data_IF_504269502785
#
_entry.id   IF_504269502785
#
_cell.length_a   1.000
_cell.length_b   1.000
_cell.length_c   1.000
_cell.angle_alpha   90.00
_cell.angle_beta   90.00
_cell.angle_gamma   90.00
#
_symmetry.space_group_name_H-M   'P 1'
#
loop_
_entity.id
_entity.type
_entity.pdbx_description
1 polymer ?
#
# COMPACT_ATOMS: atom_id res chain seq x y z
N UNK A 1 8.74 41.14 -0.01
CA UNK A 1 8.19 40.53 -0.37
C UNK A 1 8.09 39.61 -1.52
N UNK A 2 8.71 39.40 -2.42
CA UNK A 2 8.38 38.19 -3.56
C UNK A 2 8.94 37.14 -2.67
N UNK A 3 9.94 36.64 -1.93
CA UNK A 3 10.24 35.56 -1.27
C UNK A 3 9.29 34.79 0.04
N UNK A 4 8.15 35.73 0.35
CA UNK A 4 7.19 35.39 1.04
C UNK A 4 6.09 34.80 0.06
N UNK A 5 6.02 35.29 -1.01
CA UNK A 5 4.90 34.76 -1.84
C UNK A 5 5.10 33.39 -2.68
N UNK A 6 6.84 33.44 -2.67
CA UNK A 6 6.90 31.85 -3.37
C UNK A 6 6.77 31.17 -2.56
N UNK A 7 7.35 31.01 -1.39
CA UNK A 7 6.81 30.68 -0.44
C UNK A 7 5.85 29.43 -0.04
N UNK A 8 4.87 30.56 0.49
CA UNK A 8 3.20 30.32 0.21
C UNK A 8 2.68 29.53 -1.06
N UNK A 9 3.21 30.11 -2.14
CA UNK A 9 2.23 29.28 -3.21
C UNK A 9 2.94 27.87 -3.12
N UNK A 10 4.57 27.68 -2.77
CA UNK A 10 5.03 26.28 -2.77
C UNK A 10 4.29 25.69 -1.42
N UNK A 11 3.94 25.98 -0.38
CA UNK A 11 3.12 25.05 0.53
C UNK A 11 1.75 24.69 0.38
N UNK A 12 0.96 25.88 -0.82
CA UNK A 12 0.29 25.37 -0.86
C UNK A 12 -0.12 24.37 -2.19
N UNK A 13 1.12 24.26 -3.04
CA UNK A 13 1.53 23.27 -4.00
C UNK A 13 1.47 21.93 -3.12
N UNK A 14 2.52 21.76 -2.41
CA UNK A 14 2.46 20.94 -1.55
C UNK A 14 1.63 20.32 -0.82
N UNK A 15 0.60 21.14 -0.17
CA UNK A 15 -0.37 20.65 0.36
C UNK A 15 -1.50 19.94 -0.35
N UNK A 16 -1.60 21.02 -1.97
CA UNK A 16 -2.35 19.77 -2.41
C UNK A 16 -1.95 18.95 -3.06
N UNK A 17 -0.75 18.22 -3.00
CA UNK A 17 -0.46 17.08 -3.54
C UNK A 17 -0.65 16.19 -2.11
N UNK A 18 -0.46 16.91 -0.83
CA UNK A 18 -0.65 15.92 0.28
C UNK A 18 -2.07 15.75 0.38
N UNK A 19 -3.30 16.43 -0.30
CA UNK A 19 -4.54 16.38 0.09
C UNK A 19 -4.84 15.22 -0.97
N UNK A 20 -4.41 15.04 -2.28
CA UNK A 20 -4.76 14.10 -3.28
C UNK A 20 -4.27 12.64 -2.65
N UNK A 21 -2.95 12.66 -1.96
CA UNK A 21 -2.19 11.45 -1.03
C UNK A 21 -3.42 11.05 0.11
N UNK A 22 -3.84 11.80 0.97
CA UNK A 22 -4.48 12.02 1.61
C UNK A 22 -5.87 10.84 1.82
N UNK A 23 -6.83 11.83 0.27
CA UNK A 23 -7.43 11.51 -0.08
C UNK A 23 -7.82 10.06 -0.97
N UNK A 24 -6.94 8.78 -1.69
CA UNK A 24 -5.91 8.36 -1.46
C UNK A 24 -5.73 7.23 -0.87
N UNK A 25 -5.30 7.43 0.71
CA UNK A 25 -5.48 6.72 1.67
C UNK A 25 -6.51 6.36 2.06
N UNK A 26 -7.00 7.17 2.56
CA UNK A 26 -8.47 6.97 2.81
C UNK A 26 -9.33 6.39 1.85
N UNK A 27 -9.53 6.36 0.97
CA UNK A 27 -10.18 5.48 0.36
C UNK A 27 -9.71 4.33 -0.26
N UNK A 28 -8.20 3.71 0.41
CA UNK A 28 -7.89 2.49 0.31
C UNK A 28 -7.93 1.75 1.59
N UNK A 29 -8.20 3.03 2.93
CA UNK A 29 -8.84 2.37 4.02
C UNK A 29 -10.06 2.00 4.18
N UNK A 30 -11.12 2.75 3.58
CA UNK A 30 -12.31 1.97 3.07
C UNK A 30 -13.04 0.95 2.38
N UNK A 31 -11.74 0.60 1.45
CA UNK A 31 -12.01 -0.76 0.76
C UNK A 31 -11.52 -1.43 1.41
N UNK A 32 -10.44 -1.19 2.22
CA UNK A 32 -10.33 -2.84 3.26
C UNK A 32 -10.91 -2.79 4.19
N UNK A 33 -11.70 -1.66 4.47
CA UNK A 33 -12.45 -1.97 5.57
C UNK A 33 -13.68 -3.14 5.45
N UNK A 34 -14.09 -2.63 4.34
CA UNK A 34 -15.52 -3.21 3.39
C UNK A 34 -15.04 -4.91 2.98
N UNK A 35 -13.40 -5.38 2.52
CA UNK A 35 -12.94 -6.24 2.38
C UNK A 35 -12.90 -7.24 3.57
N UNK A 36 -12.64 -6.45 5.03
CA UNK A 36 -12.24 -6.91 5.51
C UNK A 36 -12.76 -8.49 6.35
N UNK A 37 -13.98 -8.37 5.97
CA UNK A 37 -14.94 -9.56 6.32
C UNK A 37 -14.17 -10.94 5.35
N UNK A 38 -14.24 -10.25 3.98
CA UNK A 38 -13.59 -11.83 3.59
C UNK A 38 -12.03 -12.46 3.66
N UNK A 39 -11.54 -12.00 4.45
CA UNK A 39 -10.41 -12.16 4.57
C UNK A 39 -9.80 -13.79 4.84
N UNK A 40 -9.14 -14.19 3.94
CA UNK A 40 -9.02 -15.98 4.42
C UNK A 40 -7.36 -16.04 5.12
N UNK A 41 -6.87 -14.98 4.44
CA UNK A 41 -5.16 -15.08 5.06
C UNK A 41 -4.41 -14.02 5.03
N UNK A 42 -4.30 -13.01 6.44
CA UNK A 42 -3.98 -12.07 6.19
C UNK A 42 -2.82 -11.92 7.34
N UNK A 43 -2.19 -10.87 7.03
CA UNK A 43 -0.70 -10.91 7.98
C UNK A 43 -0.88 -9.45 8.17
N UNK A 44 0.04 -8.33 9.17
CA UNK A 44 0.22 -6.99 9.18
C UNK A 44 1.30 -6.56 8.16
N UNK A 45 1.07 -5.13 7.97
CA UNK A 45 1.78 -4.74 7.09
C UNK A 45 3.44 -4.69 7.71
N UNK A 46 4.53 -4.95 6.86
CA UNK A 46 5.86 -4.57 7.77
C UNK A 46 5.85 -2.94 7.83
N UNK A 47 6.43 -1.96 8.90
CA UNK A 47 6.61 -1.02 9.31
C UNK A 47 7.99 -0.79 8.25
N UNK A 48 7.79 0.47 7.97
CA UNK A 48 8.77 1.06 7.17
C UNK A 48 9.69 1.68 7.92
N UNK A 49 11.49 1.70 7.56
CA UNK A 49 12.52 1.98 8.36
C UNK A 49 12.56 3.13 8.97
N UNK A 50 11.83 4.34 8.29
CA UNK A 50 11.71 5.69 8.78
C UNK A 50 10.47 6.11 9.16
N UNK A 51 9.66 4.80 9.65
CA UNK A 51 8.42 5.16 10.63
C UNK A 51 8.50 6.58 11.77
N UNK A 52 9.76 6.16 12.51
CA UNK A 52 9.47 6.44 13.59
C UNK A 52 10.03 7.94 12.84
N UNK A 53 10.83 8.44 11.98
CA UNK A 53 11.05 9.83 11.91
C UNK A 53 9.95 10.34 11.20
N UNK A 54 8.85 9.58 10.54
CA UNK A 54 7.91 10.79 9.93
C UNK A 54 6.74 10.84 11.18
N UNK A 55 6.90 10.25 11.88
CA UNK A 55 5.55 10.11 13.47
C UNK A 55 6.24 11.73 13.97
N UNK A 56 7.50 11.44 13.94
CA UNK A 56 8.29 13.15 14.72
C UNK A 56 8.39 14.23 13.83
N UNK A 57 8.20 14.40 12.79
CA UNK A 57 7.53 14.88 11.65
C UNK A 57 6.39 15.29 11.61
N UNK A 58 5.43 14.61 12.03
CA UNK A 58 4.00 15.02 11.98
C UNK A 58 3.99 15.39 13.37
N UNK A 59 4.40 15.19 14.97
CA UNK A 59 4.55 16.17 15.93
C UNK A 59 5.08 17.18 15.60
N UNK A 60 6.22 17.49 14.87
CA UNK A 60 7.03 18.95 14.73
C UNK A 60 5.55 19.65 14.07
N UNK A 61 5.39 19.36 12.72
CA UNK A 61 3.72 19.87 11.76
C UNK A 61 2.93 19.80 12.88
N UNK A 62 2.24 19.10 13.87
CA UNK A 62 1.27 19.37 14.86
C UNK A 62 1.81 21.17 15.46
N UNK A 63 2.82 21.25 15.97
CA UNK A 63 2.99 22.54 16.86
C UNK A 63 3.10 23.80 15.81
N UNK A 64 3.57 23.34 14.81
CA UNK A 64 3.89 24.39 13.91
C UNK A 64 2.26 24.92 13.09
N UNK A 65 1.59 23.64 12.90
CA UNK A 65 0.05 24.05 12.59
C UNK A 65 -0.67 24.85 13.76
N UNK A 66 -0.86 24.73 14.63
CA UNK A 66 -1.33 24.75 15.85
C UNK A 66 -0.46 26.17 16.30
N UNK A 67 0.64 26.68 16.27
CA UNK A 67 1.26 28.05 16.02
C UNK A 67 0.97 28.71 15.53
N UNK A 68 0.92 28.61 14.30
CA UNK A 68 0.43 29.43 13.11
C UNK A 68 -1.08 29.77 13.36
N UNK A 69 -2.26 28.75 13.38
CA UNK A 69 -3.60 29.05 13.33
C UNK A 69 -4.06 30.02 14.60
N UNK A 70 -3.02 29.76 15.70
CA UNK A 70 -3.94 30.25 17.20
C UNK A 70 -2.81 31.24 17.46
N UNK A 71 -1.80 31.03 17.48
CA UNK A 71 -0.93 32.39 17.74
C UNK A 71 -0.42 33.53 16.70
N UNK A 72 -0.18 33.02 15.40
CA UNK A 72 -0.40 33.89 14.64
C UNK A 72 -1.68 34.39 13.30
N UNK A 73 -2.58 33.62 13.91
CA UNK A 73 -3.96 33.94 13.14
C UNK A 73 -3.80 33.84 11.49
N UNK A 74 -2.68 32.60 11.35
CA UNK A 74 -2.72 32.67 9.50
C UNK A 74 -2.85 31.09 8.98
N UNK A 75 -3.23 31.30 7.63
CA UNK A 75 -3.48 30.24 6.81
C UNK A 75 -2.39 29.04 6.90
N UNK A 76 -2.81 27.39 7.37
CA UNK A 76 -1.98 26.62 7.39
C UNK A 76 -2.33 25.44 6.74
N UNK A 77 -2.90 26.10 5.48
CA UNK A 77 -3.06 24.61 4.23
C UNK A 77 -1.98 23.39 4.22
N UNK A 78 -0.86 24.23 3.95
CA UNK A 78 -0.60 22.97 3.35
C UNK A 78 0.22 22.33 4.16
N UNK A 79 0.59 22.56 5.98
CA UNK A 79 0.90 22.06 6.58
C UNK A 79 0.11 21.57 7.43
N UNK A 80 -1.04 22.10 7.76
CA UNK A 80 -1.95 20.74 8.03
C UNK A 80 -2.63 19.53 7.25
N UNK A 81 -2.50 19.62 5.96
CA UNK A 81 -2.48 18.55 5.03
C UNK A 81 -1.13 17.64 5.31
N UNK A 82 0.21 17.75 5.29
CA UNK A 82 1.06 16.77 6.08
C UNK A 82 0.84 16.54 7.08
N UNK A 83 0.82 17.52 8.25
CA UNK A 83 0.13 16.94 9.62
C UNK A 83 -0.60 15.57 9.46
N UNK A 84 -1.83 16.05 9.06
CA UNK A 84 -2.86 14.45 8.73
C UNK A 84 -2.04 13.45 7.86
N UNK A 85 -1.34 13.85 6.95
CA UNK A 85 -0.77 12.46 6.29
C UNK A 85 0.37 11.69 7.46
N UNK A 86 1.11 12.25 7.50
CA UNK A 86 2.36 12.14 9.02
C UNK A 86 1.71 11.54 10.44
N UNK A 87 0.86 12.39 10.89
CA UNK A 87 0.40 12.14 12.46
C UNK A 87 -0.76 11.04 11.93
N UNK A 88 -2.11 10.92 11.39
CA UNK A 88 -2.80 10.36 11.14
C UNK A 88 -3.08 8.89 10.25
N UNK A 89 -2.58 9.31 8.81
CA UNK A 89 -2.77 8.30 7.74
C UNK A 89 -2.01 7.29 7.69
N UNK A 90 -0.83 7.76 7.50
CA UNK A 90 0.83 7.00 7.92
C UNK A 90 0.51 6.17 8.85
N UNK A 91 0.08 6.12 9.69
CA UNK A 91 -0.24 4.95 11.02
C UNK A 91 -1.33 4.29 10.66
N UNK A 92 -2.49 4.96 9.98
CA UNK A 92 -4.14 4.20 9.36
C UNK A 92 -3.72 3.40 8.75
N UNK A 93 -2.46 3.52 7.63
CA UNK A 93 -2.23 3.08 6.46
C UNK A 93 -1.37 1.24 6.50
N UNK A 94 -1.07 1.53 7.84
CA UNK A 94 -0.12 0.06 8.69
C UNK A 94 -1.50 -0.68 9.32
N UNK A 95 -2.42 0.10 9.67
CA UNK A 95 -3.64 -1.34 9.80
C UNK A 95 -4.48 -1.71 8.57
N UNK A 96 -3.91 -1.43 7.50
CA UNK A 96 -3.99 -2.52 6.28
C UNK A 96 -3.57 -3.60 6.49
N UNK A 97 -4.25 -4.64 6.58
CA UNK A 97 -3.51 -6.00 6.51
C UNK A 97 -3.55 -6.42 4.93
N UNK A 98 -2.41 -7.11 5.04
CA UNK A 98 -2.11 -7.30 3.27
C UNK A 98 -2.12 -9.21 3.20
N UNK A 99 -2.21 -9.55 2.07
CA UNK A 99 -2.72 -11.09 2.04
C UNK A 99 -3.99 -11.30 1.16
N UNK A 100 -4.58 -12.43 1.46
CA UNK A 100 -5.47 -13.13 0.67
C UNK A 100 -6.85 -12.93 1.11
N UNK A 101 -7.37 -12.25 0.21
CA UNK A 101 -8.86 -12.55 0.53
C UNK A 101 -10.18 -13.07 -0.40
N UNK A 102 -11.28 -13.21 -0.23
CA UNK A 102 -12.32 -14.02 -1.13
C UNK A 102 -11.96 -14.07 -2.61
N UNK A 103 -12.16 -12.25 -2.94
CA UNK A 103 -12.30 -11.67 -4.03
C UNK A 103 -10.63 -11.33 -4.64
N UNK A 104 -9.59 -11.65 -4.00
CA UNK A 104 -8.25 -11.07 -4.78
C UNK A 104 -7.24 -11.06 -3.29
N UNK A 105 -6.23 -10.36 -4.11
CA UNK A 105 -4.75 -10.16 -2.91
C UNK A 105 -5.06 -8.59 -2.74
N UNK A 106 -4.84 -8.55 -1.36
CA UNK A 106 -4.15 -7.08 -1.05
C UNK A 106 -2.54 -7.56 -1.33
N UNK A 107 -1.94 -6.34 -2.66
CA UNK A 107 -0.57 -6.77 -2.25
C UNK A 107 0.30 -5.07 -2.08
N UNK A 108 0.73 -4.75 -1.30
CA UNK A 108 1.58 -3.68 -1.30
C UNK A 108 0.43 -2.81 -1.40
N UNK A 109 0.21 -1.60 -1.56
CA UNK A 109 -0.73 -0.56 -1.82
C UNK A 109 -2.07 -1.03 -2.28
N UNK A 110 -2.23 -1.54 -3.13
CA UNK A 110 -3.50 -2.01 -3.86
C UNK A 110 -4.03 -3.70 -3.86
N UNK A 111 -5.48 -3.53 -4.28
CA UNK A 111 -5.97 -4.46 -4.12
C UNK A 111 -6.26 -5.01 -5.73
N UNK A 112 -5.86 -6.77 -5.87
CA UNK A 112 -5.87 -7.04 -7.13
C UNK A 112 -7.12 -7.88 -6.92
N UNK A 113 -8.18 -8.11 -8.01
CA UNK A 113 -9.11 -9.24 -7.96
C UNK A 113 -8.33 -10.58 -8.64
N UNK A 114 -8.48 -11.45 -8.51
CA UNK A 114 -8.47 -12.89 -9.44
C UNK A 114 -8.27 -12.85 -10.30
N UNK A 115 -9.54 -12.45 -11.11
CA UNK A 115 -9.45 -12.36 -12.44
C UNK A 115 -8.62 -11.64 -13.46
N UNK A 116 -7.87 -10.50 -12.51
CA UNK A 116 -6.98 -9.64 -12.57
C UNK A 116 -5.89 -10.05 -13.06
N UNK A 117 -5.76 -10.94 -12.38
CA UNK A 117 -4.69 -11.74 -11.72
C UNK A 117 -3.57 -12.32 -13.11
N UNK A 118 -2.81 -12.03 -13.82
CA UNK A 118 -2.36 -12.27 -15.07
C UNK A 118 -0.95 -12.98 -14.84
N UNK A 119 -0.44 -13.06 -13.74
CA UNK A 119 1.01 -14.04 -13.72
C UNK A 119 1.54 -13.97 -12.13
N UNK A 120 1.97 -15.13 -11.50
CA UNK A 120 2.04 -14.99 -10.27
C UNK A 120 3.47 -15.67 -9.84
N UNK A 121 4.90 -14.93 -9.35
CA UNK A 121 5.94 -15.81 -9.42
C UNK A 121 6.45 -15.06 -7.76
N UNK A 122 7.26 -16.20 -7.52
CA UNK A 122 7.55 -16.35 -5.91
C UNK A 122 9.13 -16.01 -5.82
N UNK A 123 9.46 -15.01 -5.41
CA UNK A 123 11.24 -14.56 -4.67
C UNK A 123 11.60 -15.05 -3.52
N UNK A 124 12.30 -15.94 -3.31
CA UNK A 124 12.57 -16.70 -2.42
C UNK A 124 13.64 -15.31 -1.59
N UNK A 125 13.43 -14.90 -0.25
CA UNK A 125 14.32 -13.99 0.70
C UNK A 125 15.01 -14.90 1.94
N UNK A 126 16.03 -14.21 2.17
CA UNK A 126 16.67 -14.78 3.25
C UNK A 126 15.75 -14.90 4.81
N UNK A 127 14.92 -13.69 4.60
CA UNK A 127 13.87 -13.92 6.17
C UNK A 127 12.54 -13.50 5.41
N UNK A 128 12.22 -13.74 4.09
CA UNK A 128 11.26 -13.76 3.80
C UNK A 128 10.64 -14.18 2.36
N UNK A 129 9.57 -14.52 1.97
CA UNK A 129 9.04 -14.78 0.39
C UNK A 129 8.30 -14.18 0.03
N UNK A 130 8.89 -13.41 -1.22
CA UNK A 130 8.00 -12.25 -1.80
C UNK A 130 6.91 -12.55 -3.04
N UNK A 131 5.90 -12.83 -2.86
CA UNK A 131 4.97 -13.38 -3.76
C UNK A 131 5.16 -11.74 -4.75
N UNK A 132 4.91 -11.65 -6.38
CA UNK A 132 5.26 -11.08 -7.52
C UNK A 132 3.30 -11.58 -7.59
N UNK A 133 2.81 -10.98 -7.57
CA UNK A 133 1.78 -10.38 -8.89
C UNK A 133 1.72 -9.39 -9.78
N UNK A 134 1.06 -10.14 -10.93
CA UNK A 134 1.24 -8.77 -12.12
C UNK A 134 -0.58 -9.10 -12.47
N UNK A 135 -0.56 -7.84 -12.56
CA UNK A 135 -2.06 -7.18 -13.11
C UNK A 135 -1.95 -7.36 -14.69
N UNK A 136 -2.86 -8.31 -15.03
CA UNK A 136 -2.96 -8.39 -16.79
C UNK A 136 -3.61 -7.00 -16.79
N UNK A 137 -3.93 -5.83 -16.39
CA UNK A 137 -4.94 -5.05 -16.78
C UNK A 137 -3.94 -3.69 -17.07
N UNK A 138 -2.88 -3.62 -16.41
CA UNK A 138 -2.26 -2.65 -16.00
C UNK A 138 -0.50 -2.76 -16.10
N UNK A 139 -0.56 -4.03 -16.27
CA UNK A 139 0.87 -4.53 -16.88
C UNK A 139 1.75 -4.50 -15.70
N UNK A 140 1.39 -4.32 -14.30
CA UNK A 140 1.91 -3.45 -13.09
C UNK A 140 2.23 -4.86 -12.35
N UNK A 141 3.76 -5.35 -11.88
CA UNK A 141 4.08 -6.17 -10.97
C UNK A 141 3.92 -5.54 -9.36
N UNK A 142 2.82 -5.83 -8.48
CA UNK A 142 3.06 -5.56 -7.17
C UNK A 142 3.47 -7.00 -6.27
N UNK A 143 4.43 -6.33 -5.28
CA UNK A 143 4.97 -6.87 -4.24
C UNK A 143 3.89 -7.31 -3.26
N UNK A 144 4.27 -8.49 -2.58
CA UNK A 144 3.41 -9.22 -1.18
C UNK A 144 4.52 -9.89 -0.53
N UNK A 145 4.93 -9.30 0.36
CA UNK A 145 5.89 -9.82 1.71
C UNK A 145 5.22 -10.50 2.34
N UNK A 146 4.98 -12.28 2.22
CA UNK A 146 4.89 -12.82 2.74
C UNK A 146 5.86 -13.78 4.09
N UNK A 147 5.49 -13.62 5.39
CA UNK A 147 5.97 -14.24 6.61
C UNK A 147 6.50 -15.70 6.18
N UNK A 148 7.75 -16.15 6.51
CA UNK A 148 7.38 -17.80 6.46
C UNK A 148 6.75 -18.61 6.75
N UNK A 149 6.58 -18.09 8.21
CA UNK A 149 5.35 -18.84 8.43
C UNK A 149 3.62 -19.22 7.57
N UNK A 150 3.44 -18.28 6.85
CA UNK A 150 2.37 -17.69 6.07
C UNK A 150 2.38 -18.61 4.78
N UNK A 151 3.86 -19.26 4.37
CA UNK A 151 3.97 -19.00 2.73
C UNK A 151 3.48 -20.40 2.59
N UNK A 152 3.73 -21.41 3.08
CA UNK A 152 3.21 -22.81 2.95
C UNK A 152 1.25 -22.89 2.66
N UNK A 153 0.70 -21.39 3.80
CA UNK A 153 -1.02 -21.58 4.11
C UNK A 153 -1.16 -20.75 2.39
N UNK A 154 0.00 -19.60 2.40
CA UNK A 154 -0.31 -18.90 0.85
C UNK A 154 -0.22 -19.42 -0.25
N UNK A 155 0.83 -20.79 -0.62
CA UNK A 155 0.73 -21.68 -1.57
C UNK A 155 -0.39 -22.34 -2.02
N UNK A 156 -0.85 -23.03 -0.59
CA UNK A 156 -2.09 -23.94 -0.92
C UNK A 156 -2.96 -23.21 -1.55
N UNK A 157 -3.50 -21.65 -1.12
CA UNK A 157 -5.03 -21.40 -1.00
C UNK A 157 -4.88 -20.79 -2.63
N UNK A 158 -3.28 -20.34 -3.05
CA UNK A 158 -3.40 -19.81 -4.68
C UNK A 158 -3.61 -21.09 -5.70
N UNK A 159 -2.67 -22.44 -5.25
CA UNK A 159 -3.43 -23.34 -5.82
C UNK A 159 -4.55 -23.83 -6.05
N UNK A 160 -5.75 -23.42 -4.63
CA UNK A 160 -7.11 -23.89 -4.64
C UNK A 160 -7.55 -23.01 -5.63
N UNK A 161 -7.24 -21.59 -5.64
CA UNK A 161 -7.98 -20.83 -6.87
C UNK A 161 -7.30 -20.43 -7.89
N UNK A 162 -6.64 -21.54 -8.38
CA UNK A 162 -6.02 -21.52 -9.62
C UNK A 162 -7.07 -22.81 -9.98
N UNK A 163 -7.23 -23.88 -8.86
CA UNK A 163 -7.83 -25.34 -9.53
C UNK A 163 -9.16 -25.02 -9.54
N UNK A 164 -9.84 -23.94 -8.64
CA UNK A 164 -10.98 -23.63 -9.07
C UNK A 164 -11.54 -22.31 -10.17
N UNK A 165 -9.83 -21.92 -11.49
CA UNK A 165 -10.09 -21.08 -12.25
C UNK A 165 -11.16 -19.80 -11.59
N UNK A 166 -10.61 -19.57 -10.78
CA UNK A 166 -10.47 -18.20 -10.34
C UNK A 166 -9.57 -17.28 -10.63
N UNK A 167 -8.19 -17.96 -11.18
CA UNK A 167 -7.38 -17.33 -11.46
C UNK A 167 -6.65 -18.03 -13.13
N UNK A 168 -7.17 -16.99 -14.44
CA UNK A 168 -6.36 -17.19 -15.57
C UNK A 168 -5.62 -16.91 -16.00
N UNK A 169 -4.27 -17.52 -16.40
CA UNK A 169 -3.16 -17.28 -16.66
C UNK A 169 -3.26 -17.15 -18.04
N UNK A 170 -2.77 -16.04 -18.96
CA UNK A 170 -3.30 -16.13 -20.76
C UNK A 170 -1.56 -15.91 -20.81
N UNK A 171 -1.34 -16.88 -21.54
CA UNK A 171 0.14 -17.61 -21.82
C UNK A 171 0.99 -16.83 -22.45
N UNK A 172 0.99 -15.41 -22.41
CA UNK A 172 1.76 -14.58 -22.69
C UNK A 172 2.67 -13.98 -21.06
N UNK A 173 2.89 -14.74 -20.51
CA UNK A 173 3.87 -14.18 -19.30
C UNK A 173 4.78 -13.48 -19.52
N UNK A 174 5.23 -12.60 -18.74
CA UNK A 174 7.11 -12.34 -18.75
C UNK A 174 7.48 -13.03 -18.33
N UNK A 175 8.53 -13.24 -19.02
CA UNK A 175 9.89 -14.09 -18.52
C UNK A 175 10.25 -13.69 -17.74
N UNK A 176 9.61 -13.98 -16.25
CA UNK A 176 10.79 -13.28 -15.32
C UNK A 176 12.19 -14.37 -14.97
N UNK A 177 12.45 -15.35 -15.60
CA UNK A 177 13.39 -16.12 -15.40
C UNK A 177 12.92 -17.52 -15.44
N UNK A 178 14.54 -18.65 -15.74
CA UNK A 178 14.02 -20.34 -15.71
C UNK A 178 13.21 -20.90 -14.82
N UNK A 179 12.38 -20.40 -14.07
CA UNK A 179 11.75 -20.82 -12.83
C UNK A 179 10.00 -20.51 -12.93
N UNK A 180 9.58 -21.04 -14.13
CA UNK A 180 7.97 -21.07 -14.36
C UNK A 180 7.69 -22.20 -13.18
N UNK A 181 6.73 -21.42 -12.13
CA UNK A 181 5.87 -22.19 -11.31
C UNK A 181 4.77 -22.87 -11.64
N UNK A 182 4.60 -22.79 -12.82
CA UNK A 182 3.50 -24.11 -13.51
C UNK A 182 4.15 -25.48 -13.27
N UNK A 183 5.12 -26.11 -13.21
CA UNK A 183 6.09 -26.88 -12.94
C UNK A 183 6.11 -27.53 -11.44
N UNK A 184 5.80 -26.18 -10.04
CA UNK A 184 5.70 -26.83 -9.03
C UNK A 184 4.76 -27.08 -8.42
N UNK A 185 3.51 -26.94 -9.08
CA UNK A 185 1.86 -27.03 -8.62
C UNK A 185 1.55 -28.41 -8.77
#
# INVERSE_FOLDING_TARGET
>A
MRVQSILTLVLILFGAGFLVANARLILEYIRFMRRRRGALLIWPSPKPPYYGVALAIGVVLGFLVYYKLVVLRRQAFGEAMMFLYYAYLLPLNLRIRRGFYEDGIWADTSFIPYNEVGGISWREGEHQVTLIVISRLRNLARRLAVPIENYGAARRLLRDKIAKHDIHFTGTGLDLGDHDEREDV
#
